data_IF_704807578240
#
_entry.id   IF_704807578240
#
_cell.length_a   1.000
_cell.length_b   1.000
_cell.length_c   1.000
_cell.angle_alpha   90.00
_cell.angle_beta   90.00
_cell.angle_gamma   90.00
#
_symmetry.space_group_name_H-M   'P 1'
#
loop_
_entity.id
_entity.type
_entity.pdbx_description
1 polymer ?
#
# COMPACT_ATOMS: atom_id res chain seq x y z
N UNK A 1 -12.26 -19.70 14.09
CA UNK A 1 -12.66 -18.24 13.24
C UNK A 1 -12.38 -17.30 14.04
N UNK A 2 -11.16 -16.65 13.43
CA UNK A 2 -11.24 -15.24 13.93
C UNK A 2 -11.19 -14.61 12.99
N UNK A 3 -11.37 -13.50 13.30
CA UNK A 3 -11.28 -11.94 12.46
C UNK A 3 -9.87 -10.96 12.03
N UNK A 4 -9.92 -11.62 10.64
CA UNK A 4 -8.70 -10.60 10.62
C UNK A 4 -9.15 -9.41 9.75
N UNK A 5 -8.28 -8.40 9.28
CA UNK A 5 -8.64 -6.96 8.76
C UNK A 5 -7.21 -6.88 8.19
N UNK A 6 -7.65 -6.28 6.72
CA UNK A 6 -6.28 -6.40 5.68
C UNK A 6 -6.89 -4.83 4.97
N UNK A 7 -6.10 -4.10 5.46
CA UNK A 7 -6.10 -2.63 5.31
C UNK A 7 -4.69 -2.27 4.27
N UNK A 8 -5.52 -1.61 3.30
CA UNK A 8 -4.52 -0.92 2.56
C UNK A 8 -3.99 0.61 3.13
N UNK A 9 -3.33 1.26 2.46
CA UNK A 9 -2.44 2.56 3.38
C UNK A 9 -2.43 3.43 2.65
N UNK A 10 -1.86 4.11 1.27
CA UNK A 10 -2.07 5.27 0.49
C UNK A 10 -3.86 5.18 -0.22
N UNK A 11 -3.91 6.66 0.44
CA UNK A 11 -5.43 6.71 -0.47
C UNK A 11 -6.81 5.91 0.60
N UNK A 12 -6.68 5.15 1.77
CA UNK A 12 -7.12 4.45 2.40
C UNK A 12 -6.62 4.94 3.96
N UNK A 13 -6.24 4.50 4.91
CA UNK A 13 -5.23 5.04 5.87
C UNK A 13 -5.31 6.39 5.77
N UNK A 14 -4.29 7.00 4.79
CA UNK A 14 -4.04 8.27 4.58
C UNK A 14 -4.60 8.47 3.25
N UNK A 15 -5.58 10.10 3.89
CA UNK A 15 -6.46 10.77 2.67
C UNK A 15 -5.81 10.79 1.19
N UNK A 16 -4.22 10.75 1.18
CA UNK A 16 -3.61 11.13 -0.28
C UNK A 16 -2.86 9.67 -0.27
N UNK A 17 -2.40 9.68 -1.55
CA UNK A 17 -1.74 9.01 -2.55
C UNK A 17 0.29 9.23 -2.15
N UNK A 18 0.52 9.06 -1.15
CA UNK A 18 1.85 9.31 -1.28
C UNK A 18 2.76 9.68 -1.94
N UNK A 19 2.68 7.91 -2.68
CA UNK A 19 3.36 7.66 -3.57
C UNK A 19 3.51 8.76 -4.78
N UNK A 20 2.31 8.87 -4.61
CA UNK A 20 1.88 10.07 -6.06
C UNK A 20 2.35 11.72 -5.43
N UNK A 21 2.15 11.82 -4.30
CA UNK A 21 2.87 13.21 -3.10
C UNK A 21 4.34 13.27 -3.75
N UNK A 22 4.70 12.39 -3.56
CA UNK A 22 6.30 12.05 -3.60
C UNK A 22 7.61 12.49 -4.92
N UNK A 23 6.37 11.98 -5.53
CA UNK A 23 6.49 12.31 -7.39
C UNK A 23 6.26 13.48 -7.96
N UNK A 24 4.97 14.18 -7.38
CA UNK A 24 4.88 15.76 -7.88
C UNK A 24 5.65 16.53 -7.15
N UNK A 25 6.58 16.31 -5.92
CA UNK A 25 7.09 17.34 -5.19
C UNK A 25 8.56 17.15 -5.98
N UNK A 26 9.08 15.99 -6.17
CA UNK A 26 10.70 15.68 -5.78
C UNK A 26 11.02 15.07 -7.23
N UNK A 27 10.01 14.56 -7.90
CA UNK A 27 10.44 13.47 -9.35
C UNK A 27 10.94 14.70 -10.35
N UNK A 28 11.78 14.16 -11.28
CA UNK A 28 12.22 15.88 -12.15
C UNK A 28 10.61 15.22 -13.29
N UNK A 29 10.47 16.14 -14.73
CA UNK A 29 9.68 15.85 -15.46
C UNK A 29 9.23 15.06 -16.60
N UNK A 30 10.55 13.85 -16.36
CA UNK A 30 10.59 12.92 -16.89
C UNK A 30 9.58 11.04 -16.47
N UNK A 31 9.18 12.17 -15.06
CA UNK A 31 8.57 11.17 -14.22
C UNK A 31 6.97 11.11 -15.40
N UNK A 32 6.32 11.91 -15.50
CA UNK A 32 5.27 12.12 -16.39
C UNK A 32 4.88 10.85 -17.37
N UNK A 33 6.50 10.85 -18.30
CA UNK A 33 5.97 9.85 -19.21
C UNK A 33 6.04 8.61 -18.46
N UNK A 34 6.47 7.67 -17.31
CA UNK A 34 6.62 6.92 -16.52
C UNK A 34 5.22 6.39 -15.93
N UNK A 35 4.32 7.82 -15.33
CA UNK A 35 3.40 7.31 -14.81
C UNK A 35 2.45 7.13 -15.97
N UNK A 36 2.09 7.92 -17.56
CA UNK A 36 1.59 7.51 -18.24
C UNK A 36 1.29 6.09 -18.76
N UNK A 37 2.99 5.53 -18.80
CA UNK A 37 3.46 4.01 -18.96
C UNK A 37 2.66 2.89 -18.09
N UNK A 38 2.47 3.64 -16.64
CA UNK A 38 1.72 2.41 -16.07
C UNK A 38 0.08 2.49 -16.02
N UNK A 39 -0.53 3.86 -16.22
CA UNK A 39 -2.00 3.94 -16.29
C UNK A 39 -2.36 3.39 -18.01
N UNK A 40 -1.53 3.27 -18.93
CA UNK A 40 -1.48 2.95 -20.16
C UNK A 40 -1.15 1.31 -20.20
N UNK A 41 -0.68 0.58 -18.84
CA UNK A 41 -0.49 -0.64 -19.00
C UNK A 41 0.55 -1.20 -19.76
N UNK A 42 2.07 -0.12 -20.04
CA UNK A 42 2.86 -0.78 -21.13
C UNK A 42 3.76 -0.92 -20.17
N UNK A 43 3.85 -0.31 -18.45
CA UNK A 43 4.44 -1.03 -17.45
C UNK A 43 3.89 -1.65 -16.50
N UNK A 44 4.00 -2.66 -15.88
CA UNK A 44 3.65 -3.56 -14.39
C UNK A 44 3.71 -2.14 -13.46
N UNK A 45 2.92 -2.48 -12.22
CA UNK A 45 3.11 -1.47 -11.18
C UNK A 45 4.56 -1.71 -10.37
N UNK A 46 5.02 -2.28 -10.33
CA UNK A 46 6.06 -3.17 -9.90
C UNK A 46 7.55 -2.70 -10.87
N UNK A 47 7.61 -2.64 -11.99
CA UNK A 47 8.23 -1.98 -13.08
C UNK A 47 8.54 -0.40 -13.19
N UNK A 48 7.31 0.52 -13.15
CA UNK A 48 7.00 1.71 -13.24
C UNK A 48 7.39 2.02 -12.02
N UNK A 49 6.68 1.63 -10.66
CA UNK A 49 7.53 2.51 -8.94
C UNK A 49 8.37 2.31 -9.15
N UNK A 50 9.43 1.07 -9.63
CA UNK A 50 10.96 0.96 -9.53
C UNK A 50 11.24 2.43 -10.14
N UNK A 51 11.05 2.36 -11.38
CA UNK A 51 11.44 3.29 -12.63
C UNK A 51 11.04 5.00 -11.89
N UNK A 52 10.45 5.10 -11.45
CA UNK A 52 9.70 6.65 -10.56
C UNK A 52 10.68 6.48 -9.40
N UNK A 53 10.94 6.01 -8.36
CA UNK A 53 12.30 6.28 -7.25
C UNK A 53 13.34 5.78 -7.94
N UNK A 54 14.04 5.55 -9.04
CA UNK A 54 15.13 5.76 -9.72
C UNK A 54 15.42 6.94 -10.09
N UNK A 55 14.43 8.15 -10.43
CA UNK A 55 14.67 9.30 -10.86
C UNK A 55 14.91 10.46 -9.71
N UNK A 56 14.91 9.77 -8.24
CA UNK A 56 14.72 10.42 -7.11
C UNK A 56 16.09 10.33 -5.87
N UNK A 57 16.68 11.02 -6.48
CA UNK A 57 18.33 11.10 -5.86
C UNK A 57 18.19 10.76 -4.51
N UNK A 58 19.11 9.82 -3.78
CA UNK A 58 18.93 8.88 -1.87
C UNK A 58 19.05 10.70 -1.03
N UNK A 59 19.81 11.24 -1.78
CA UNK A 59 20.13 12.36 -0.75
C UNK A 59 18.90 13.46 -0.50
N UNK A 60 18.27 13.25 -0.94
CA UNK A 60 16.66 13.53 -0.81
C UNK A 60 15.85 13.33 0.54
N UNK A 61 16.45 11.76 0.75
CA UNK A 61 15.60 11.26 1.59
C UNK A 61 14.82 11.90 2.88
N UNK A 62 15.50 12.61 3.91
CA UNK A 62 15.12 13.36 4.99
C UNK A 62 14.40 14.56 4.34
N UNK A 63 14.45 15.51 3.26
CA UNK A 63 13.33 16.27 2.51
C UNK A 63 11.88 15.46 2.84
N UNK A 64 12.12 14.11 1.94
CA UNK A 64 10.97 13.60 1.23
C UNK A 64 9.60 13.13 2.90
N UNK A 65 10.78 12.08 3.81
CA UNK A 65 9.87 12.24 5.00
C UNK A 65 9.14 13.31 5.63
N UNK A 66 10.04 14.48 6.08
CA UNK A 66 9.73 15.74 6.09
C UNK A 66 8.51 16.22 5.76
N UNK A 67 8.89 16.37 4.50
CA UNK A 67 7.31 16.53 3.91
C UNK A 67 6.00 15.95 3.92
N UNK A 68 6.39 14.39 4.10
CA UNK A 68 5.27 13.87 4.22
C UNK A 68 4.97 13.55 5.84
N UNK A 69 5.47 13.90 6.60
CA UNK A 69 5.10 14.11 7.99
C UNK A 69 4.16 15.72 8.29
N UNK A 70 4.71 17.05 7.40
CA UNK A 70 4.06 17.55 7.50
C UNK A 70 2.57 17.69 6.56
N UNK A 71 2.52 16.84 5.56
CA UNK A 71 1.36 16.60 4.15
C UNK A 71 0.16 15.51 4.69
N UNK A 72 0.84 14.47 4.93
CA UNK A 72 0.40 13.27 5.04
C UNK A 72 -1.18 13.50 6.43
N UNK A 73 -2.22 13.23 5.76
CA UNK A 73 -3.15 13.39 6.61
C UNK A 73 -3.76 11.86 7.29
N UNK A 74 -3.79 11.33 8.13
CA UNK A 74 -4.07 9.96 8.75
C UNK A 74 -5.61 10.27 8.61
N UNK A 75 -6.56 9.02 8.42
CA UNK A 75 -8.16 9.56 8.19
C UNK A 75 -8.56 9.14 9.31
N UNK A 76 -9.55 10.74 9.46
CA UNK A 76 -10.46 10.56 10.82
C UNK A 76 -11.17 9.61 10.98
N UNK A 77 -11.31 9.14 12.19
CA UNK A 77 -12.09 8.05 12.89
C UNK A 77 -10.77 6.66 12.61
N UNK A 78 -9.35 6.50 12.58
CA UNK A 78 -8.27 5.58 12.13
C UNK A 78 -7.84 5.16 13.43
N UNK A 79 -7.63 6.28 14.42
CA UNK A 79 -7.30 6.15 15.86
C UNK A 79 -8.44 5.32 16.59
N UNK A 80 -9.74 5.73 16.19
CA UNK A 80 -10.84 5.19 17.12
C UNK A 80 -10.99 3.71 16.64
N UNK A 81 -11.06 3.56 15.24
CA UNK A 81 -10.99 2.40 14.33
C UNK A 81 -9.90 1.86 14.90
N UNK A 82 -8.62 1.59 15.11
CA UNK A 82 -7.59 0.50 15.82
C UNK A 82 -7.32 0.53 17.31
N UNK A 83 -8.50 1.31 17.96
CA UNK A 83 -8.70 1.09 19.35
C UNK A 83 -9.97 0.16 19.50
N UNK A 84 -10.68 0.12 18.90
CA UNK A 84 -11.90 -0.84 18.80
C UNK A 84 -11.54 -2.15 17.65
N UNK A 85 -10.30 -2.09 17.34
CA UNK A 85 -9.90 -3.84 16.67
C UNK A 85 -9.56 -4.30 17.67
N UNK A 86 -8.64 -3.09 18.63
CA UNK A 86 -7.55 -3.89 20.16
C UNK A 86 -8.63 -4.52 20.97
N UNK A 87 -9.33 -3.54 21.66
CA UNK A 87 -10.71 -3.88 22.15
C UNK A 87 -11.64 -5.10 21.69
N UNK A 88 -12.05 -5.66 20.78
CA UNK A 88 -12.27 -6.78 20.23
C UNK A 88 -11.39 -8.19 20.03
N UNK A 89 -9.70 -8.19 20.41
CA UNK A 89 -9.30 -8.82 19.53
C UNK A 89 -9.19 -9.71 18.54
N UNK A 90 -9.49 -8.17 17.39
CA UNK A 90 -9.68 -8.25 15.50
C UNK A 90 -7.97 -8.58 15.07
N UNK A 91 -7.58 -9.22 14.77
CA UNK A 91 -6.13 -9.13 13.93
C UNK A 91 -6.42 -8.24 12.91
N UNK A 92 -5.15 -7.19 12.82
CA UNK A 92 -5.13 -6.14 12.31
C UNK A 92 -3.67 -5.69 11.57
N UNK A 93 -3.38 -5.93 10.01
CA UNK A 93 -2.68 -5.87 9.19
C UNK A 93 -2.50 -4.30 8.17
N UNK A 94 -1.59 -4.07 8.21
CA UNK A 94 -1.29 -3.25 6.75
C UNK A 94 -0.53 -3.40 5.87
N UNK A 95 -1.52 -3.39 4.74
CA UNK A 95 -0.81 -4.83 3.50
C UNK A 95 -0.65 -3.22 2.46
N UNK A 96 0.84 -2.34 2.55
CA UNK A 96 0.39 -1.11 1.26
C UNK A 96 1.69 -1.65 -0.06
N UNK A 97 1.61 -0.95 -0.72
CA UNK A 97 2.31 -0.88 -2.07
C UNK A 97 3.14 0.53 -1.86
N UNK A 98 3.51 1.45 -0.30
CA UNK A 98 4.00 2.25 -0.18
C UNK A 98 5.06 1.84 0.18
N UNK A 99 6.23 2.42 0.67
CA UNK A 99 7.67 2.28 1.47
C UNK A 99 8.05 2.35 2.47
N UNK A 100 8.68 1.85 3.09
CA UNK A 100 9.09 1.51 4.50
C UNK A 100 9.46 2.41 5.05
N UNK A 101 10.85 3.39 4.07
CA UNK A 101 10.87 4.88 4.85
C UNK A 101 9.82 6.12 5.23
N UNK A 102 8.57 5.72 4.81
CA UNK A 102 7.76 6.56 4.85
C UNK A 102 6.70 6.23 5.79
N UNK A 103 5.83 4.42 5.32
CA UNK A 103 5.20 3.97 5.83
C UNK A 103 5.41 3.73 7.22
N UNK A 104 6.31 3.62 8.06
CA UNK A 104 7.16 3.16 9.52
C UNK A 104 6.39 4.60 10.04
N UNK A 105 7.25 5.80 9.41
CA UNK A 105 7.02 6.62 10.55
C UNK A 105 5.70 7.34 10.47
N UNK A 106 5.16 7.36 9.44
CA UNK A 106 3.75 7.73 9.59
C UNK A 106 2.88 7.09 10.47
N UNK A 107 2.63 5.65 10.37
CA UNK A 107 2.23 4.42 11.29
C UNK A 107 2.84 4.56 12.92
N UNK A 108 4.05 5.29 12.88
CA UNK A 108 4.64 4.83 14.39
C UNK A 108 3.97 5.25 15.28
N UNK A 109 3.87 4.18 16.64
CA UNK A 109 2.93 4.54 17.95
C UNK A 109 1.60 4.27 17.36
N UNK A 110 0.83 3.87 16.46
CA UNK A 110 -0.46 3.32 15.97
C UNK A 110 -0.44 2.25 15.95
N UNK A 111 0.35 1.58 15.09
CA UNK A 111 0.52 0.37 14.37
C UNK A 111 1.73 0.07 14.66
N UNK A 112 1.67 -1.54 15.47
CA UNK A 112 3.05 -2.20 16.04
C UNK A 112 3.91 -2.92 14.11
N UNK A 113 5.37 -2.44 14.08
CA UNK A 113 5.72 -3.02 12.99
C UNK A 113 5.90 -4.06 12.16
N UNK A 114 5.68 -5.21 13.18
CA UNK A 114 5.12 -6.62 12.53
C UNK A 114 4.00 -6.96 12.09
N UNK A 115 2.75 -6.01 12.57
CA UNK A 115 1.97 -5.49 11.55
C UNK A 115 1.55 -5.13 10.16
N UNK A 116 3.10 -4.25 9.85
CA UNK A 116 2.75 -3.39 8.92
C UNK A 116 3.58 -4.52 7.85
N UNK A 117 3.10 -4.53 6.23
CA UNK A 117 3.79 -5.27 5.34
C UNK A 117 3.67 -4.64 4.28
N UNK A 118 4.91 -3.78 3.49
CA UNK A 118 5.43 -2.73 2.83
C UNK A 118 6.34 -2.96 1.99
N UNK A 119 6.80 -2.36 0.79
CA UNK A 119 7.96 -2.67 -0.33
C UNK A 119 8.92 -1.91 0.81
N UNK A 120 10.30 -2.51 0.86
CA UNK A 120 11.56 -1.68 0.87
C UNK A 120 12.55 -1.15 0.21
N UNK A 121 13.14 0.09 0.90
CA UNK A 121 13.77 0.76 0.08
C UNK A 121 15.35 0.76 0.49
N UNK A 122 16.34 1.08 -0.57
CA UNK A 122 17.93 1.33 -0.45
C UNK A 122 18.21 2.24 -0.96
N UNK A 123 18.92 2.95 -0.11
CA UNK A 123 19.49 4.51 -0.15
C UNK A 123 21.20 4.37 -0.60
N UNK A 124 21.74 3.46 -0.70
CA UNK A 124 23.40 3.27 -0.75
C UNK A 124 23.63 3.53 -2.09
N UNK A 125 23.07 3.90 -3.32
CA UNK A 125 23.29 4.21 -4.60
C UNK A 125 22.86 5.57 -4.46
N UNK A 126 23.24 6.25 -5.62
CA UNK A 126 23.35 7.79 -5.94
C UNK A 126 21.11 7.60 -6.11
N UNK A 127 20.76 6.87 -6.50
CA UNK A 127 19.01 7.09 -6.88
C UNK A 127 18.56 5.96 -5.80
N UNK A 128 17.03 6.24 -5.32
CA UNK A 128 16.99 5.02 -4.46
C UNK A 128 16.05 4.00 -5.55
N UNK A 129 16.61 2.59 -4.72
CA UNK A 129 16.02 1.82 -5.47
C UNK A 129 15.26 0.87 -4.41
N UNK A 130 14.38 0.57 -4.77
CA UNK A 130 12.67 -0.28 -4.19
C UNK A 130 13.17 -1.86 -4.34
N UNK A 131 13.13 -2.67 -3.21
CA UNK A 131 13.03 -4.07 -2.82
C UNK A 131 11.25 -4.42 -2.61
N UNK A 132 11.43 -5.62 -3.55
CA UNK A 132 9.93 -6.28 -3.37
C UNK A 132 9.96 -7.71 -2.47
N UNK A 133 9.58 -7.54 -1.15
CA UNK A 133 9.79 -8.45 -0.45
C UNK A 133 8.53 -9.67 -0.25
N UNK A 134 7.31 -8.74 -0.63
CA UNK A 134 6.07 -9.70 -0.74
C UNK A 134 5.80 -10.01 -1.98
N UNK A 135 6.39 -10.35 -3.12
CA UNK A 135 5.81 -10.60 -4.49
C UNK A 135 5.13 -11.59 -4.59
N UNK A 136 4.54 -11.64 -5.68
CA UNK A 136 3.41 -12.51 -5.84
C UNK A 136 3.83 -14.20 -5.77
N UNK A 137 3.02 -14.95 -5.24
CA UNK A 137 3.41 -16.24 -5.27
C UNK A 137 2.79 -17.07 -6.38
N UNK A 138 2.47 -18.57 -6.86
CA UNK A 138 2.17 -19.22 -7.98
C UNK A 138 0.42 -18.93 -8.03
N UNK A 139 -0.13 -17.97 -7.19
CA UNK A 139 -1.58 -18.22 -7.82
C UNK A 139 -1.97 -16.64 -8.19
N UNK A 140 -0.67 -15.84 -8.03
CA UNK A 140 -1.24 -14.36 -8.41
C UNK A 140 0.01 -14.22 -10.00
N UNK A 141 -0.31 -13.61 -10.69
CA UNK A 141 1.15 -13.34 -12.19
C UNK A 141 0.78 -12.10 -11.86
N UNK A 142 0.55 -10.94 -11.52
CA UNK A 142 -0.10 -9.49 -11.78
C UNK A 142 1.28 -8.51 -11.92
N UNK A 143 2.11 -9.14 -10.87
CA UNK A 143 3.58 -8.41 -11.06
C UNK A 143 3.17 -7.11 -9.95
N UNK A 144 2.45 -6.83 -8.84
CA UNK A 144 1.78 -5.94 -8.35
C UNK A 144 3.12 -5.29 -7.64
N UNK A 145 4.16 -5.54 -7.41
CA UNK A 145 4.83 -5.12 -6.34
C UNK A 145 4.95 -6.19 -4.62
N UNK A 146 4.08 -5.15 -4.23
CA UNK A 146 3.52 -5.85 -3.21
C UNK A 146 1.90 -6.66 -3.56
N UNK A 147 2.39 -8.00 -2.99
CA UNK A 147 1.28 -9.10 -3.59
C UNK A 147 0.25 -9.28 -2.33
N UNK A 148 -1.03 -7.98 -2.57
CA UNK A 148 -2.18 -8.18 -1.02
C UNK A 148 -2.27 -9.73 -0.89
N UNK A 149 -3.20 -10.19 -2.02
CA UNK A 149 -3.16 -11.32 -2.05
C UNK A 149 -2.32 -12.98 -1.61
N UNK A 150 -1.34 -13.07 -2.44
CA UNK A 150 -0.30 -13.87 -1.29
C UNK A 150 -0.26 -13.21 -0.49
N UNK A 151 -0.12 -12.07 0.62
CA UNK A 151 0.09 -11.70 1.67
C UNK A 151 -1.07 -12.31 2.68
N UNK A 152 -1.86 -11.94 2.18
CA UNK A 152 -3.78 -12.54 2.74
C UNK A 152 -3.52 -14.26 3.25
N UNK A 153 -3.14 -14.62 1.87
CA UNK A 153 -2.70 -16.50 1.99
C UNK A 153 -1.77 -17.16 2.79
N UNK A 154 -0.87 -16.25 3.12
CA UNK A 154 0.18 -16.10 4.36
C UNK A 154 0.48 -16.49 5.60
N UNK A 155 -1.12 -14.94 5.69
CA UNK A 155 -1.27 -14.65 6.84
C UNK A 155 -2.74 -15.25 7.61
N UNK A 156 -3.27 -15.91 7.06
CA UNK A 156 -4.27 -16.65 7.17
C UNK A 156 -4.59 -17.78 7.42
N UNK A 157 -5.94 -18.44 7.99
CA UNK A 157 -5.71 -19.66 8.28
C UNK A 157 -7.13 -20.01 7.40
N UNK A 158 -7.57 -21.41 6.83
CA UNK A 158 -8.86 -21.31 6.37
C UNK A 158 -9.94 -21.40 6.85
N UNK A 159 -10.00 -21.08 8.12
CA UNK A 159 -11.37 -20.68 8.74
C UNK A 159 -11.44 -19.39 9.02
N UNK A 160 -10.39 -18.23 8.72
CA UNK A 160 -10.65 -16.68 9.46
C UNK A 160 -12.15 -16.12 8.30
N UNK A 161 -12.01 -15.24 8.75
CA UNK A 161 -13.19 -14.60 8.24
C UNK A 161 -12.32 -13.38 7.94
N UNK A 162 -12.41 -12.97 6.99
CA UNK A 162 -11.25 -11.71 6.07
C UNK A 162 -12.00 -10.84 5.62
N UNK A 163 -11.64 -9.66 6.41
CA UNK A 163 -12.11 -7.83 5.67
C UNK A 163 -10.95 -7.48 5.05
N UNK A 164 -11.15 -6.93 3.92
CA UNK A 164 -10.39 -6.46 3.08
C UNK A 164 -10.67 -4.64 3.38
N UNK A 165 -10.00 -3.77 3.24
CA UNK A 165 -10.62 -2.32 3.20
C UNK A 165 -8.99 -2.09 2.77
N UNK A 166 -10.11 -0.97 1.26
CA UNK A 166 -8.91 -0.65 0.42
C UNK A 166 -9.70 0.51 -0.70
N UNK A 167 -9.10 1.77 -1.47
CA UNK A 167 -9.24 1.94 -2.38
C UNK A 167 -9.19 2.24 -3.30
N UNK A 168 -8.07 1.11 -4.09
CA UNK A 168 -8.02 1.43 -5.79
C UNK A 168 -7.85 0.30 -6.51
N UNK A 169 -7.51 0.05 -7.63
CA UNK A 169 -7.22 -1.66 -8.53
C UNK A 169 -6.58 -2.61 -7.78
N UNK A 170 -5.46 -2.01 -7.00
CA UNK A 170 -4.22 -2.84 -6.28
C UNK A 170 -5.17 -3.92 -5.13
N UNK A 171 -5.99 -3.51 -4.46
CA UNK A 171 -7.03 -4.04 -3.90
C UNK A 171 -7.87 -5.25 -4.43
N UNK A 172 -8.16 -4.59 -5.42
CA UNK A 172 -9.30 -5.84 -6.11
C UNK A 172 -9.21 -6.91 -6.20
N UNK A 173 -7.22 -7.44 -6.30
CA UNK A 173 -7.65 -9.47 -6.23
C UNK A 173 -7.50 -9.50 -4.71
N UNK A 174 -7.37 -9.03 -3.34
CA UNK A 174 -7.28 -8.86 -2.24
C UNK A 174 -9.14 -9.00 -2.24
N UNK A 175 -9.82 -7.96 -2.49
CA UNK A 175 -11.49 -7.98 -2.54
C UNK A 175 -11.97 -9.44 -3.03
N UNK A 176 -11.54 -9.72 -3.55
CA UNK A 176 -12.08 -10.96 -4.72
C UNK A 176 -11.76 -12.09 -3.83
N UNK A 177 -10.57 -12.22 -2.83
CA UNK A 177 -10.34 -13.22 -1.41
C UNK A 177 -11.44 -12.93 0.07
N UNK A 178 -11.97 -12.06 0.10
CA UNK A 178 -12.25 -11.22 1.13
C UNK A 178 -13.96 -12.07 1.53
N UNK A 179 -14.44 -12.76 2.99
CA UNK A 179 -15.54 -12.04 3.29
C UNK A 179 -16.35 -11.25 3.05
N UNK A 180 -15.65 -10.08 3.52
CA UNK A 180 -16.58 -8.71 3.44
C UNK A 180 -15.64 -7.77 2.71
N UNK A 181 -15.44 -6.31 1.75
CA UNK A 181 -14.88 -5.66 1.40
C UNK A 181 -15.59 -4.17 1.89
N UNK A 182 -14.56 -3.42 2.72
CA UNK A 182 -15.36 -2.10 2.63
C UNK A 182 -14.09 -1.41 1.80
N UNK A 183 -15.24 -0.62 0.29
CA UNK A 183 -14.60 -0.45 -0.60
C UNK A 183 -14.42 1.26 -0.82
N UNK A 184 -13.36 2.14 -1.34
CA UNK A 184 -13.64 3.87 -1.54
C UNK A 184 -13.52 3.59 -3.19
N UNK A 185 -13.36 5.02 -3.34
CA UNK A 185 -12.95 5.43 -4.82
C UNK A 185 -13.29 4.56 -5.74
N UNK A 186 -11.66 4.30 -6.81
CA UNK A 186 -12.13 3.11 -7.55
C UNK A 186 -12.32 2.14 -7.43
N UNK A 187 -11.90 1.33 -5.69
CA UNK A 187 -12.56 0.31 -5.78
C UNK A 187 -13.97 -0.13 -5.90
N UNK A 188 -14.65 0.83 -5.45
CA UNK A 188 -16.21 0.81 -5.38
C UNK A 188 -16.42 -0.12 -6.48
N UNK A 189 -16.50 0.81 -7.59
CA UNK A 189 -16.87 0.64 -8.95
C UNK A 189 -16.09 -0.44 -9.38
N UNK A 190 -15.02 -0.79 -9.11
CA UNK A 190 -14.30 -2.17 -9.62
C UNK A 190 -14.84 -3.35 -8.52
N UNK A 191 -16.08 -3.15 -7.16
CA UNK A 191 -16.28 -4.44 -6.37
C UNK A 191 -17.87 -4.42 -6.92
N UNK A 192 -18.60 -3.59 -7.57
CA UNK A 192 -19.71 -3.81 -8.65
C UNK A 192 -19.94 -4.36 -9.69
N UNK A 193 -18.65 -4.16 -10.46
CA UNK A 193 -18.42 -4.60 -11.88
C UNK A 193 -18.57 -6.20 -11.57
N UNK A 194 -17.73 -6.14 -10.38
CA UNK A 194 -17.72 -8.06 -10.28
C UNK A 194 -18.42 -8.56 -9.28
N UNK A 195 -19.48 -7.81 -8.75
CA UNK A 195 -20.46 -8.44 -7.76
C UNK A 195 -19.70 -9.27 -6.55
N UNK A 196 -19.08 -8.23 -6.03
CA UNK A 196 -18.30 -8.42 -4.72
C UNK A 196 -19.19 -7.49 -3.65
#
# INVERSE_FOLDING_TARGET
MSIQVFCDFDGTITNNDNIMSIMEKFAPPEAEEVKNKILSQELSIQEGVSRLFQLIPTNLHDDIIQFLIETAEIRSGFHEFIQFVKENNISFYVISGGMDFFVYPLLQGIIPKEQIYCNETDFSAEFITVKWPHSCDDHCQNHCGLCKSSLIRKLSDTNDFHIVIGDSITDLQAAKQADKVFARDFLITKCEENHI
#
